data_IF_059374893737
#
_entry.id   IF_059374893737
#
_cell.length_a   1.000
_cell.length_b   1.000
_cell.length_c   1.000
_cell.angle_alpha   90.00
_cell.angle_beta   90.00
_cell.angle_gamma   90.00
#
_symmetry.space_group_name_H-M   'P 1'
#
loop_
_entity.id
_entity.type
_entity.pdbx_description
1 polymer ?
#
# COMPACT_ATOMS: atom_id res chain seq x y z
N UNK A 1 -35.69 27.00 -16.52
CA UNK A 1 -34.54 25.64 -16.07
C UNK A 1 -34.88 23.95 -16.09
N UNK A 2 -34.68 24.28 -18.19
CA UNK A 2 -35.14 23.00 -18.52
C UNK A 2 -33.62 22.08 -19.02
N UNK A 3 -32.58 22.55 -18.34
CA UNK A 3 -31.54 21.50 -18.63
C UNK A 3 -31.10 20.79 -17.73
N UNK A 4 -32.21 20.37 -16.62
CA UNK A 4 -31.62 19.95 -15.57
C UNK A 4 -32.29 18.04 -15.45
N UNK A 5 -33.53 18.68 -16.77
CA UNK A 5 -34.42 17.31 -17.17
C UNK A 5 -33.29 16.60 -18.26
N UNK A 6 -32.17 17.24 -18.93
CA UNK A 6 -31.28 16.56 -20.20
C UNK A 6 -30.13 15.46 -18.94
N UNK A 7 -30.11 15.80 -18.23
CA UNK A 7 -29.22 14.85 -17.51
C UNK A 7 -29.73 13.71 -16.42
N UNK A 8 -31.11 13.84 -16.89
CA UNK A 8 -32.04 12.42 -15.89
C UNK A 8 -32.32 11.73 -17.60
N UNK A 9 -32.08 12.14 -18.46
CA UNK A 9 -32.30 11.14 -19.49
C UNK A 9 -31.01 10.51 -19.98
N UNK A 10 -29.76 10.28 -18.56
CA UNK A 10 -28.93 9.53 -18.45
C UNK A 10 -30.31 7.99 -18.09
N UNK A 11 -29.97 7.36 -19.37
CA UNK A 11 -30.87 5.95 -19.84
C UNK A 11 -31.07 5.35 -17.89
N UNK A 12 -32.23 4.51 -18.28
CA UNK A 12 -32.43 3.54 -16.89
C UNK A 12 -31.36 2.61 -16.95
N UNK A 13 -30.33 2.48 -17.41
CA UNK A 13 -29.39 1.37 -17.53
C UNK A 13 -28.87 0.69 -15.95
N UNK A 14 -28.92 -0.61 -15.65
CA UNK A 14 -28.29 -0.93 -14.04
C UNK A 14 -26.94 -0.69 -14.16
N UNK A 15 -26.49 -0.99 -15.31
CA UNK A 15 -24.73 -0.76 -15.21
C UNK A 15 -24.31 0.55 -15.97
N UNK A 16 -22.60 0.74 -15.59
CA UNK A 16 -21.74 1.62 -16.65
C UNK A 16 -21.40 0.91 -17.42
N UNK A 17 -21.37 1.21 -18.75
CA UNK A 17 -21.27 0.00 -19.41
C UNK A 17 -20.46 0.65 -21.26
N UNK A 18 -19.81 1.47 -21.26
CA UNK A 18 -19.27 2.24 -22.50
C UNK A 18 -19.02 1.32 -23.52
N UNK A 19 -18.58 1.79 -24.74
CA UNK A 19 -18.41 1.02 -26.36
C UNK A 19 -17.29 0.21 -25.89
N UNK A 20 -17.19 -0.75 -26.38
CA UNK A 20 -15.64 -1.65 -26.07
C UNK A 20 -15.33 -1.03 -26.66
N UNK A 21 -14.71 -0.61 -27.96
CA UNK A 21 -13.60 0.40 -28.14
C UNK A 21 -13.22 1.45 -27.34
N UNK A 22 -14.08 1.99 -27.02
CA UNK A 22 -13.72 3.05 -26.16
C UNK A 22 -13.14 2.83 -24.64
N UNK A 23 -13.83 1.60 -24.16
CA UNK A 23 -13.37 1.02 -22.70
C UNK A 23 -12.04 0.53 -23.21
N UNK A 24 -11.70 -0.14 -24.32
CA UNK A 24 -10.13 -0.60 -24.41
C UNK A 24 -8.81 0.91 -24.50
N UNK A 25 -9.84 1.51 -25.50
CA UNK A 25 -8.67 2.78 -25.31
C UNK A 25 -8.98 3.67 -24.24
N UNK A 26 -9.93 3.60 -23.49
CA UNK A 26 -9.40 4.31 -22.14
C UNK A 26 -8.72 3.21 -20.88
N UNK A 27 -9.00 2.41 -21.33
CA UNK A 27 -7.81 1.63 -20.39
C UNK A 27 -6.07 1.60 -20.53
N UNK A 28 -5.93 1.51 -21.99
CA UNK A 28 -4.89 1.30 -22.53
C UNK A 28 -3.72 2.90 -22.14
N UNK A 29 -5.08 3.81 -22.63
CA UNK A 29 -4.75 5.44 -22.42
C UNK A 29 -3.92 5.82 -20.75
N UNK A 30 -5.00 5.09 -19.78
CA UNK A 30 -4.73 5.54 -18.53
C UNK A 30 -3.48 4.55 -17.96
N UNK A 31 -3.26 3.80 -18.51
CA UNK A 31 -2.52 2.70 -17.71
C UNK A 31 -3.71 1.73 -16.74
N UNK A 32 -4.47 1.47 -17.11
CA UNK A 32 -5.25 0.57 -16.24
C UNK A 32 -5.86 1.20 -15.09
N UNK A 33 -5.74 2.77 -14.98
CA UNK A 33 -6.41 3.44 -13.92
C UNK A 33 -7.59 3.66 -14.45
N UNK A 34 -8.14 3.63 -15.71
CA UNK A 34 -9.70 3.47 -15.53
C UNK A 34 -10.30 2.77 -14.92
N UNK A 35 -9.43 1.37 -14.48
CA UNK A 35 -10.38 0.37 -13.44
C UNK A 35 -10.81 0.92 -12.28
N UNK A 36 -10.33 1.80 -11.98
CA UNK A 36 -10.86 2.24 -10.75
C UNK A 36 -11.69 3.33 -10.93
N UNK A 37 -12.24 4.14 -12.23
CA UNK A 37 -13.32 4.71 -12.37
C UNK A 37 -14.33 4.03 -13.08
N UNK A 38 -14.06 3.00 -13.83
CA UNK A 38 -15.18 2.15 -13.84
C UNK A 38 -16.13 1.26 -13.19
N UNK A 39 -15.28 0.99 -11.99
CA UNK A 39 -15.87 0.26 -10.49
C UNK A 39 -16.62 1.26 -10.03
N UNK A 40 -15.91 2.35 -9.71
CA UNK A 40 -16.60 3.62 -9.16
C UNK A 40 -18.24 3.88 -9.65
N UNK A 41 -17.80 4.49 -11.44
CA UNK A 41 -19.54 3.97 -11.89
C UNK A 41 -20.51 3.67 -11.99
N UNK A 42 -19.90 1.89 -11.61
CA UNK A 42 -20.77 0.69 -11.35
C UNK A 42 -21.30 1.08 -10.32
N UNK A 43 -20.62 1.41 -9.04
CA UNK A 43 -21.29 1.26 -7.90
C UNK A 43 -22.25 2.40 -7.44
N UNK A 44 -21.71 3.65 -8.39
CA UNK A 44 -22.65 5.25 -8.48
C UNK A 44 -24.06 4.58 -9.10
N UNK A 45 -23.88 3.80 -9.94
CA UNK A 45 -25.27 3.76 -10.40
C UNK A 45 -25.94 2.50 -9.62
N UNK A 46 -25.27 1.46 -9.33
CA UNK A 46 -26.52 0.37 -8.14
C UNK A 46 -26.77 1.65 -7.01
N UNK A 47 -25.96 2.23 -6.66
CA UNK A 47 -26.41 3.37 -5.33
C UNK A 47 -28.07 4.37 -5.87
N UNK A 48 -27.75 4.84 -7.39
CA UNK A 48 -28.94 5.50 -7.59
C UNK A 48 -30.00 4.28 -7.66
N UNK A 49 -29.76 3.26 -8.28
CA UNK A 49 -31.12 2.39 -8.23
C UNK A 49 -31.70 1.76 -7.32
N UNK A 50 -30.36 1.01 -6.31
CA UNK A 50 -31.20 0.03 -4.58
C UNK A 50 -31.57 1.04 -4.23
N UNK A 51 -30.82 2.44 -3.94
CA UNK A 51 -31.19 3.50 -3.08
C UNK A 51 -30.57 3.30 -1.52
N UNK A 52 -29.81 2.19 -1.40
CA UNK A 52 -28.82 1.97 -0.39
C UNK A 52 -28.02 2.74 0.24
N UNK A 53 -27.88 3.19 1.36
CA UNK A 53 -26.69 3.81 1.61
C UNK A 53 -25.16 3.12 1.75
N UNK A 54 -24.55 3.16 0.44
CA UNK A 54 -22.95 2.59 0.11
C UNK A 54 -22.57 4.12 -0.05
N UNK A 55 -21.33 3.59 0.40
CA UNK A 55 -20.31 4.57 -0.51
C UNK A 55 -19.40 4.36 -1.64
N UNK A 56 -19.60 4.62 -2.93
CA UNK A 56 -19.49 4.24 -4.16
C UNK A 56 -17.52 4.52 -4.15
N UNK A 57 -16.94 5.83 -3.94
CA UNK A 57 -15.46 5.79 -3.79
C UNK A 57 -14.59 4.87 -3.40
N UNK A 58 -15.39 4.50 -1.92
CA UNK A 58 -14.78 3.55 -1.67
C UNK A 58 -14.86 2.05 -1.75
N UNK A 59 -15.91 1.96 -2.11
CA UNK A 59 -15.83 0.48 -3.02
C UNK A 59 -14.75 0.51 -4.60
N UNK A 60 -15.24 1.66 -5.27
CA UNK A 60 -14.15 1.90 -6.21
C UNK A 60 -13.00 1.69 -6.52
N UNK A 61 -12.33 2.30 -5.07
CA UNK A 61 -10.54 2.73 -4.99
C UNK A 61 -10.26 0.95 -4.00
N UNK A 62 -11.07 0.22 -3.57
CA UNK A 62 -10.70 -0.69 -2.75
C UNK A 62 -12.10 -2.06 -3.72
N UNK A 63 -11.54 -2.10 -4.81
CA UNK A 63 -12.30 -3.05 -5.38
C UNK A 63 -11.87 -4.17 -5.56
N UNK A 64 -10.95 -4.82 -5.29
CA UNK A 64 -10.49 -6.26 -4.73
C UNK A 64 -11.09 -6.62 -4.14
N UNK A 65 -11.80 -5.98 -2.91
CA UNK A 65 -12.86 -6.63 -2.00
C UNK A 65 -14.54 -6.76 -3.11
N UNK A 66 -15.01 -5.47 -3.56
CA UNK A 66 -15.89 -5.74 -4.04
C UNK A 66 -16.29 -6.02 -5.17
N UNK A 67 -15.53 -6.54 -5.76
CA UNK A 67 -15.83 -6.90 -7.37
C UNK A 67 -16.50 -8.46 -7.61
N UNK A 68 -16.32 -9.37 -6.28
CA UNK A 68 -17.17 -10.52 -6.27
C UNK A 68 -18.78 -9.92 -6.02
N UNK A 69 -18.96 -8.97 -5.37
CA UNK A 69 -20.50 -8.38 -4.84
C UNK A 69 -20.92 -8.28 -6.60
N UNK A 70 -19.95 -7.32 -7.44
CA UNK A 70 -20.47 -6.86 -8.04
C UNK A 70 -20.45 -7.76 -9.14
N UNK A 71 -19.65 -9.11 -9.73
CA UNK A 71 -20.08 -9.99 -10.22
C UNK A 71 -21.31 -11.13 -9.64
N UNK A 72 -21.45 -10.98 -8.60
CA UNK A 72 -22.92 -11.65 -7.74
C UNK A 72 -23.59 -11.00 -8.49
N UNK A 73 -23.85 -9.74 -8.10
CA UNK A 73 -25.22 -8.98 -8.94
C UNK A 73 -25.23 -9.15 -10.49
N UNK A 74 -24.15 -8.44 -10.89
CA UNK A 74 -23.93 -8.86 -12.86
C UNK A 74 -24.43 -10.39 -12.75
N UNK A 75 -24.33 -11.79 -12.48
CA UNK A 75 -24.74 -12.72 -12.91
C UNK A 75 -26.34 -12.98 -11.95
N UNK A 76 -26.75 -12.52 -11.11
CA UNK A 76 -28.11 -12.41 -10.56
C UNK A 76 -29.06 -11.64 -11.66
N UNK A 77 -28.54 -10.37 -12.06
CA UNK A 77 -29.18 -9.62 -13.15
C UNK A 77 -29.27 -10.59 -14.44
N UNK A 78 -28.42 -11.45 -14.99
CA UNK A 78 -28.09 -11.90 -16.06
C UNK A 78 -29.36 -13.21 -15.88
N UNK A 79 -29.07 -13.33 -15.29
CA UNK A 79 -30.49 -14.77 -14.89
C UNK A 79 -32.03 -14.19 -14.99
N UNK A 80 -32.04 -13.04 -14.15
CA UNK A 80 -33.35 -12.47 -14.51
C UNK A 80 -33.53 -12.09 -15.88
N UNK A 81 -32.80 -11.59 -16.66
CA UNK A 81 -32.69 -11.42 -18.11
C UNK A 81 -32.88 -12.58 -18.86
N UNK A 82 -33.36 -14.17 -18.40
CA UNK A 82 -33.23 -15.06 -18.92
C UNK A 82 -32.20 -15.88 -19.76
N UNK A 83 -30.69 -15.58 -18.77
CA UNK A 83 -29.57 -16.31 -19.04
C UNK A 83 -29.24 -16.04 -18.25
N UNK A 84 -28.53 -17.41 -17.34
CA UNK A 84 -27.77 -17.63 -16.65
C UNK A 84 -26.19 -18.09 -17.24
N UNK A 85 -25.16 -17.22 -16.96
CA UNK A 85 -23.90 -17.11 -17.57
C UNK A 85 -22.85 -18.00 -16.21
N UNK A 86 -22.30 -19.15 -16.47
CA UNK A 86 -21.32 -19.74 -15.30
C UNK A 86 -20.11 -19.56 -15.15
N UNK A 87 -19.47 -18.41 -16.71
CA UNK A 87 -18.67 -17.33 -16.01
C UNK A 87 -18.57 -16.45 -15.45
N UNK A 88 -20.14 -16.41 -14.67
CA UNK A 88 -20.17 -15.24 -13.77
C UNK A 88 -20.56 -15.22 -12.22
N UNK A 89 -20.01 -16.96 -12.19
CA UNK A 89 -20.03 -17.58 -10.70
C UNK A 89 -18.73 -16.70 -9.65
N UNK A 90 -18.71 -16.98 -8.61
CA UNK A 90 -18.07 -16.90 -7.72
C UNK A 90 -16.18 -17.60 -8.12
N UNK A 91 -16.30 -18.18 -8.62
CA UNK A 91 -15.11 -18.47 -9.37
C UNK A 91 -14.30 -17.24 -9.77
N UNK A 92 -14.98 -16.89 -10.62
CA UNK A 92 -14.82 -15.78 -12.03
C UNK A 92 -14.07 -14.72 -11.26
N UNK A 93 -14.15 -13.99 -9.63
CA UNK A 93 -13.64 -13.12 -9.13
C UNK A 93 -12.39 -13.67 -8.50
N UNK A 94 -12.21 -14.69 -8.11
CA UNK A 94 -10.84 -15.59 -7.43
C UNK A 94 -9.95 -15.24 -8.77
N UNK A 95 -10.59 -15.71 -9.86
CA UNK A 95 -9.59 -15.48 -10.77
C UNK A 95 -9.02 -14.15 -11.58
N UNK A 96 -9.91 -13.23 -11.32
CA UNK A 96 -9.45 -12.35 -11.32
C UNK A 96 -8.37 -11.66 -10.58
N UNK A 97 -8.83 -11.81 -9.15
CA UNK A 97 -7.87 -11.12 -8.29
C UNK A 97 -6.59 -12.05 -8.67
N UNK A 98 -6.71 -13.00 -8.66
CA UNK A 98 -5.48 -14.04 -8.83
C UNK A 98 -4.74 -13.52 -10.35
N UNK A 99 -5.56 -13.03 -11.07
CA UNK A 99 -4.87 -12.98 -12.44
C UNK A 99 -4.30 -11.52 -12.47
N UNK A 100 -5.05 -10.39 -11.55
CA UNK A 100 -4.00 -9.10 -11.18
C UNK A 100 -2.98 -9.00 -10.29
N UNK A 101 -2.81 -9.98 -9.37
CA UNK A 101 -1.80 -10.52 -8.31
C UNK A 101 -0.49 -10.84 -8.86
N UNK A 102 -0.75 -11.40 -9.77
CA UNK A 102 0.33 -12.59 -10.55
C UNK A 102 0.80 -11.78 -11.65
N UNK A 103 -0.26 -11.06 -11.90
CA UNK A 103 0.66 -9.85 -13.21
C UNK A 103 1.15 -8.69 -12.50
N UNK A 104 1.03 -8.40 -11.41
CA UNK A 104 2.00 -7.13 -10.18
C UNK A 104 3.24 -8.26 -9.57
N UNK A 105 3.11 -8.96 -9.66
CA UNK A 105 4.95 -10.10 -8.96
C UNK A 105 5.18 -9.89 -10.58
N UNK A 106 4.89 -10.32 -11.52
CA UNK A 106 5.52 -10.56 -13.07
C UNK A 106 6.03 -8.95 -13.33
N UNK A 107 5.15 -8.35 -12.95
CA UNK A 107 5.62 -6.52 -13.63
C UNK A 107 7.21 -6.05 -13.06
N UNK A 108 7.47 -6.74 -12.38
CA UNK A 108 9.41 -6.29 -11.95
C UNK A 108 10.42 -6.78 -13.77
N UNK A 109 9.52 -7.94 -13.99
CA UNK A 109 9.90 -8.76 -15.11
C UNK A 109 9.97 -8.17 -16.02
N UNK A 110 8.48 -7.28 -16.59
CA UNK A 110 8.01 -7.35 -17.86
C UNK A 110 6.86 -5.91 -17.37
N UNK A 111 7.34 -4.82 -17.58
CA UNK A 111 6.62 -3.37 -17.19
C UNK A 111 5.69 -2.97 -18.13
N UNK A 112 5.26 -3.47 -19.05
CA UNK A 112 4.06 -3.29 -20.12
C UNK A 112 2.92 -4.37 -20.15
N UNK A 113 3.49 -5.61 -19.60
CA UNK A 113 2.33 -6.51 -20.32
C UNK A 113 1.33 -6.67 -18.64
N UNK A 114 1.57 -6.17 -17.82
CA UNK A 114 0.94 -6.19 -16.24
C UNK A 114 -0.66 -5.43 -16.56
N UNK A 115 -0.57 -4.29 -17.87
CA UNK A 115 -1.94 -4.30 -18.18
C UNK A 115 -2.61 -5.36 -18.99
N UNK A 116 -2.40 -5.55 -19.48
CA UNK A 116 -2.84 -7.30 -20.15
C UNK A 116 -3.39 -8.07 -19.82
N UNK A 117 -3.38 -8.19 -18.22
CA UNK A 117 -3.75 -9.37 -17.65
C UNK A 117 -5.53 -9.15 -17.06
N UNK A 118 -5.32 -8.09 -16.64
CA UNK A 118 -7.00 -7.81 -16.07
C UNK A 118 -7.84 -7.63 -17.39
N UNK A 119 -7.38 -6.90 -18.46
CA UNK A 119 -7.73 -6.09 -19.49
C UNK A 119 -8.72 -7.41 -19.62
N UNK A 120 -8.48 -8.99 -20.56
CA UNK A 120 -9.75 -9.90 -21.39
C UNK A 120 -10.86 -10.12 -19.83
N UNK A 121 -10.72 -9.77 -18.48
CA UNK A 121 -11.50 -10.21 -17.75
C UNK A 121 -12.73 -9.02 -17.47
N UNK A 122 -11.92 -7.04 -17.38
CA UNK A 122 -12.52 -6.54 -17.42
C UNK A 122 -13.44 -6.30 -18.87
N UNK A 123 -12.81 -6.50 -19.94
CA UNK A 123 -13.86 -6.19 -21.26
C UNK A 123 -14.73 -6.90 -21.64
N UNK A 124 -14.64 -8.19 -20.78
CA UNK A 124 -15.82 -9.19 -20.68
C UNK A 124 -17.16 -8.91 -19.70
N UNK A 125 -16.54 -8.28 -18.53
CA UNK A 125 -17.32 -7.84 -17.59
C UNK A 125 -18.12 -6.50 -18.03
N UNK A 126 -17.40 -5.74 -18.87
CA UNK A 126 -17.95 -4.69 -19.81
C UNK A 126 -18.73 -5.15 -20.61
N UNK A 127 -18.92 -6.30 -21.64
CA UNK A 127 -19.78 -6.60 -22.70
C UNK A 127 -20.63 -7.07 -22.04
N UNK A 128 -20.81 -7.83 -21.19
CA UNK A 128 -21.78 -8.36 -19.74
C UNK A 128 -22.86 -7.59 -19.68
N UNK A 129 -21.76 -6.47 -19.07
CA UNK A 129 -22.54 -5.12 -18.15
C UNK A 129 -23.79 -4.69 -19.59
N UNK A 130 -22.95 -4.19 -20.85
CA UNK A 130 -23.44 -4.51 -22.29
C UNK A 130 -24.93 -4.70 -22.53
N UNK A 131 -24.64 -6.06 -22.56
CA UNK A 131 -25.54 -6.61 -23.05
C UNK A 131 -27.05 -6.56 -21.90
N UNK A 132 -26.62 -7.10 -20.85
CA UNK A 132 -27.97 -6.57 -19.61
C UNK A 132 -28.68 -5.41 -19.95
N UNK A 133 -27.39 -4.49 -19.87
CA UNK A 133 -27.93 -2.75 -20.09
C UNK A 133 -29.23 -3.15 -21.45
N UNK A 134 -29.34 -3.86 -22.28
CA UNK A 134 -29.70 -3.78 -23.83
C UNK A 134 -31.21 -4.24 -23.63
N UNK A 135 -31.29 -5.47 -22.68
CA UNK A 135 -32.07 -6.43 -22.30
C UNK A 135 -33.14 -5.75 -21.54
N UNK A 136 -32.75 -4.89 -20.79
CA UNK A 136 -33.52 -3.95 -19.61
C UNK A 136 -34.14 -2.58 -20.44
N UNK A 137 -33.65 -2.21 -21.73
CA UNK A 137 -34.09 -1.34 -22.39
C UNK A 137 -34.98 -1.70 -23.41
N UNK A 138 -34.65 -2.96 -23.98
CA UNK A 138 -35.82 -3.93 -24.85
C UNK A 138 -37.30 -4.29 -24.27
N UNK A 139 -37.24 -4.54 -23.01
CA UNK A 139 -38.90 -4.78 -22.48
C UNK A 139 -39.51 -3.27 -22.81
N UNK A 140 -40.50 -3.32 -23.80
CA UNK A 140 -41.56 -2.33 -23.96
C UNK A 140 -42.40 -2.63 -22.81
N UNK A 141 -42.97 -1.61 -22.41
CA UNK A 141 -44.42 -1.28 -21.27
C UNK A 141 -45.53 -2.04 -21.50
N UNK A 142 -45.24 -3.41 -21.96
CA UNK A 142 -46.31 -4.36 -22.26
C UNK A 142 -46.10 -5.93 -21.72
N UNK A 143 -46.16 -6.44 -20.75
CA UNK A 143 -46.84 -7.35 -21.01
C UNK A 143 -46.88 -8.06 -19.34
N UNK A 144 -48.23 -7.50 -18.48
CA UNK A 144 -49.41 -8.34 -17.64
C UNK A 144 -49.10 -9.51 -18.02
N UNK A 145 -48.44 -10.74 -18.14
CA UNK A 145 -49.33 -12.04 -18.24
C UNK A 145 -47.42 -12.92 -18.11
N UNK A 146 -47.41 -13.66 -16.88
CA UNK A 146 -47.06 -15.01 -16.70
C UNK A 146 -45.54 -14.71 -16.12
N UNK A 147 -45.74 -14.43 -14.91
CA UNK A 147 -44.65 -14.91 -13.73
C UNK A 147 -45.66 -15.40 -12.98
N UNK A 148 -46.14 -16.47 -12.46
CA UNK A 148 -46.91 -17.05 -11.64
C UNK A 148 -46.51 -17.25 -10.32
N UNK A 149 -46.21 -16.95 -9.49
CA UNK A 149 -45.72 -17.07 -7.88
C UNK A 149 -45.64 -15.61 -6.79
N UNK A 150 -46.01 -15.11 -5.89
CA UNK A 150 -47.56 -16.24 -5.33
C UNK A 150 -48.23 -14.80 -4.37
N UNK A 151 -49.72 -15.00 -4.70
CA UNK A 151 -50.79 -14.45 -3.79
C UNK A 151 -50.69 -13.67 -2.88
N UNK A 152 -51.06 -12.76 -2.21
CA UNK A 152 -53.12 -12.30 -2.05
C UNK A 152 -53.26 -11.08 -2.35
N UNK A 153 -54.11 -10.18 -3.32
CA UNK A 153 -55.69 -9.02 -3.27
C UNK A 153 -55.06 -8.02 -2.66
N UNK A 154 -56.12 -6.81 -2.97
CA UNK A 154 -57.48 -6.54 -4.40
C UNK A 154 -56.91 -5.49 -4.65
N UNK A 155 -57.39 -4.90 -5.82
CA UNK A 155 -57.80 -3.60 -6.91
C UNK A 155 -58.08 -2.71 -6.72
N UNK A 156 -58.55 -1.47 -7.28
CA UNK A 156 -57.54 -0.43 -7.80
C UNK A 156 -58.27 1.09 -7.66
N UNK A 157 -57.56 2.12 -7.40
CA UNK A 157 -57.89 3.14 -7.59
C UNK A 157 -56.20 3.91 -8.05
N UNK A 158 -56.53 4.55 -9.60
CA UNK A 158 -56.15 5.66 -10.32
C UNK A 158 -54.56 5.96 -10.22
N UNK A 159 -53.76 6.61 -10.97
CA UNK A 159 -53.27 7.03 -11.25
C UNK A 159 -51.51 6.85 -11.92
N UNK A 160 -51.36 6.05 -12.62
CA UNK A 160 -50.11 5.18 -13.97
C UNK A 160 -48.39 6.29 -13.30
N UNK A 161 -48.56 5.86 -12.60
CA UNK A 161 -46.58 5.33 -12.00
C UNK A 161 -46.06 4.65 -12.73
N UNK A 162 -45.42 4.90 -13.95
CA UNK A 162 -44.44 3.74 -14.68
C UNK A 162 -43.94 2.76 -13.20
N UNK A 163 -44.49 1.35 -13.56
CA UNK A 163 -43.84 0.48 -12.28
C UNK A 163 -42.41 0.22 -12.60
N UNK A 164 -41.43 1.18 -11.61
CA UNK A 164 -40.03 1.14 -11.64
C UNK A 164 -39.67 -0.03 -10.73
N UNK A 165 -39.44 -1.05 -11.72
CA UNK A 165 -38.62 -2.39 -11.58
C UNK A 165 -37.91 -1.65 -10.28
N UNK A 166 -38.08 -1.70 -8.98
CA UNK A 166 -37.04 -2.02 -7.85
C UNK A 166 -36.14 -3.79 -8.38
N UNK A 167 -35.18 -3.64 -9.04
CA UNK A 167 -34.39 -4.53 -8.67
C UNK A 167 -33.86 -5.07 -7.36
N UNK A 168 -34.62 -5.62 -6.60
CA UNK A 168 -33.97 -5.69 -5.17
C UNK A 168 -32.51 -6.67 -5.29
N UNK A 169 -31.69 -5.54 -5.57
CA UNK A 169 -30.55 -6.16 -4.91
C UNK A 169 -30.14 -6.45 -3.97
N UNK A 170 -31.21 -7.16 -3.45
CA UNK A 170 -30.56 -7.64 -2.31
C UNK A 170 -29.28 -8.38 -2.42
N UNK A 171 -28.00 -7.84 -1.65
CA UNK A 171 -26.82 -8.64 -1.78
C UNK A 171 -27.09 -9.47 -0.46
N UNK A 172 -26.70 -10.76 -0.62
CA UNK A 172 -27.12 -11.82 0.77
C UNK A 172 -26.61 -10.91 1.80
N UNK A 173 -27.01 -10.85 3.10
CA UNK A 173 -25.89 -10.07 4.22
C UNK A 173 -25.17 -10.89 4.45
N UNK A 174 -24.81 -11.94 4.20
CA UNK A 174 -23.90 -12.51 4.37
C UNK A 174 -22.55 -12.32 3.86
N UNK A 175 -22.77 -11.26 2.93
CA UNK A 175 -21.55 -10.62 2.07
C UNK A 175 -20.81 -9.68 2.09
N UNK A 176 -21.93 -9.08 3.16
CA UNK A 176 -21.68 -7.52 3.61
C UNK A 176 -20.56 -7.47 4.75
N UNK A 177 -20.82 -8.43 5.09
CA UNK A 177 -19.88 -8.75 6.43
C UNK A 177 -18.48 -9.82 6.60
N UNK A 178 -18.44 -10.13 5.27
CA UNK A 178 -17.16 -10.78 4.69
C UNK A 178 -16.48 -9.60 4.03
N UNK A 179 -16.94 -8.67 3.35
CA UNK A 179 -16.65 -8.00 2.20
C UNK A 179 -15.60 -6.55 3.59
N UNK A 180 -16.50 -6.24 4.71
CA UNK A 180 -15.95 -5.13 5.54
C UNK A 180 -14.67 -6.16 6.20
N UNK A 181 -14.82 -7.50 7.01
CA UNK A 181 -13.73 -8.34 7.51
C UNK A 181 -12.35 -8.15 6.62
N UNK A 182 -12.32 -8.84 5.61
CA UNK A 182 -11.06 -8.55 4.35
C UNK A 182 -11.31 -7.26 4.63
N UNK A 183 -11.58 -6.40 4.02
CA UNK A 183 -10.83 -5.19 4.17
C UNK A 183 -10.81 -4.69 5.41
N UNK A 184 -11.03 -4.86 6.92
CA UNK A 184 -9.87 -4.69 8.39
C UNK A 184 -8.80 -5.94 7.93
N UNK A 185 -8.81 -6.95 7.63
CA UNK A 185 -7.89 -8.12 7.82
C UNK A 185 -6.28 -7.68 6.73
N UNK A 186 -6.76 -6.93 5.70
CA UNK A 186 -5.64 -6.92 5.03
C UNK A 186 -5.29 -5.26 5.24
N UNK A 187 -5.86 -4.18 5.87
CA UNK A 187 -5.11 -3.56 6.29
C UNK A 187 -4.46 -3.41 7.86
N UNK A 188 -4.52 -4.66 8.70
CA UNK A 188 -3.89 -4.80 9.86
C UNK A 188 -2.96 -5.20 9.25
N UNK A 189 -2.76 -6.32 8.58
CA UNK A 189 -1.69 -6.83 7.75
C UNK A 189 -0.86 -5.76 7.35
N UNK A 190 -1.26 -4.80 6.40
CA UNK A 190 -0.12 -3.72 5.58
C UNK A 190 0.06 -3.08 6.53
N UNK A 191 -0.75 -3.17 8.13
CA UNK A 191 -0.16 -1.93 9.15
C UNK A 191 1.02 -2.72 9.99
N UNK A 192 0.98 -3.79 9.85
CA UNK A 192 2.04 -4.18 10.71
C UNK A 192 2.95 -4.56 9.74
N UNK A 193 3.21 -4.65 8.83
CA UNK A 193 4.28 -4.33 7.77
C UNK A 193 5.18 -3.09 7.43
N UNK A 194 4.13 -2.27 7.63
CA UNK A 194 4.25 -0.49 7.82
C UNK A 194 5.19 -0.23 9.28
N UNK A 195 4.76 -0.91 10.02
CA UNK A 195 4.73 -0.51 11.52
C UNK A 195 6.83 -1.21 11.72
N UNK A 196 6.59 -2.92 11.19
CA UNK A 196 7.73 -3.34 11.07
C UNK A 196 8.80 -2.39 10.45
N UNK A 197 8.79 -1.85 9.53
CA UNK A 197 9.42 -1.35 8.16
C UNK A 197 9.82 -0.09 9.01
N UNK A 198 8.33 0.61 9.67
CA UNK A 198 8.98 1.98 10.33
C UNK A 198 10.00 2.07 11.49
N UNK A 199 10.10 0.52 12.37
CA UNK A 199 11.00 0.74 13.30
C UNK A 199 12.76 0.95 13.45
N UNK A 200 12.90 0.05 11.68
CA UNK A 200 14.55 0.23 11.55
C UNK A 200 14.96 1.40 10.84
N UNK A 201 13.46 2.41 10.17
CA UNK A 201 13.99 3.71 9.71
C UNK A 201 14.49 4.32 10.84
N UNK A 202 13.82 4.16 12.14
CA UNK A 202 13.71 5.16 13.45
C UNK A 202 15.56 4.93 14.14
N UNK A 203 15.71 4.04 14.17
CA UNK A 203 17.19 3.78 14.39
C UNK A 203 18.10 4.14 13.94
N UNK A 204 17.57 4.28 12.07
CA UNK A 204 19.22 4.69 11.43
C UNK A 204 19.13 6.41 11.50
N UNK A 205 17.63 6.37 11.27
CA UNK A 205 17.96 8.55 11.90
C UNK A 205 18.38 8.99 12.91
N UNK A 206 18.00 8.19 14.13
CA UNK A 206 18.94 8.69 15.35
C UNK A 206 20.63 8.21 15.29
N UNK A 207 20.46 6.94 14.51
CA UNK A 207 22.37 6.90 14.22
C UNK A 207 22.75 7.94 13.61
N UNK A 208 22.19 8.50 12.47
CA UNK A 208 22.46 9.63 11.50
C UNK A 208 22.84 10.88 12.28
N UNK A 209 21.75 11.33 13.21
CA UNK A 209 21.61 12.16 13.93
C UNK A 209 22.92 12.26 15.04
N UNK A 210 23.00 11.62 15.68
CA UNK A 210 24.60 11.15 16.47
C UNK A 210 25.76 10.86 15.77
N UNK A 211 25.71 10.69 14.40
CA UNK A 211 27.14 11.31 13.91
C UNK A 211 27.12 12.53 13.60
N UNK A 212 26.37 13.67 13.26
CA UNK A 212 26.52 14.84 13.08
C UNK A 212 26.93 15.28 14.67
N UNK A 213 26.64 14.71 15.57
CA UNK A 213 27.25 14.93 17.23
C UNK A 213 28.57 14.94 17.24
N UNK A 214 29.10 13.76 16.88
CA UNK A 214 29.59 13.10 16.48
C UNK A 214 31.34 13.77 16.08
N UNK A 215 30.83 14.47 14.97
CA UNK A 215 31.93 14.89 14.19
C UNK A 215 33.10 16.01 14.56
N UNK A 216 32.51 16.83 15.43
CA UNK A 216 33.38 17.69 16.53
C UNK A 216 33.97 17.00 17.76
N UNK A 217 33.43 15.86 18.22
CA UNK A 217 34.46 15.28 18.73
C UNK A 217 35.56 14.12 17.99
N UNK A 218 35.07 13.50 17.30
CA UNK A 218 36.57 13.23 16.22
C UNK A 218 37.26 14.06 15.93
N UNK A 219 37.05 15.29 15.64
CA UNK A 219 38.37 15.97 15.46
C UNK A 219 38.84 16.47 16.50
N UNK A 220 38.40 16.43 17.43
CA UNK A 220 39.57 17.17 18.97
C UNK A 220 40.17 15.74 19.28
N UNK A 221 39.83 14.56 18.83
CA UNK A 221 41.08 13.52 19.25
C UNK A 221 41.46 13.15 17.92
N UNK A 222 41.28 13.46 16.69
CA UNK A 222 42.14 14.03 15.72
C UNK A 222 42.99 14.95 15.72
N UNK A 223 43.00 15.83 16.39
CA UNK A 223 43.80 16.62 16.61
C UNK A 223 44.68 16.21 17.45
N UNK A 224 44.30 16.43 18.65
CA UNK A 224 45.22 16.05 20.14
C UNK A 224 45.92 14.64 19.33
N UNK A 225 45.66 13.49 18.91
CA UNK A 225 46.39 12.28 18.04
C UNK A 225 47.38 12.27 17.30
N UNK A 226 47.05 13.81 16.69
CA UNK A 226 48.52 14.23 15.66
C UNK A 226 49.08 15.26 15.81
N UNK A 227 49.18 15.89 17.33
CA UNK A 227 50.05 16.58 18.00
C UNK A 227 50.99 15.72 19.05
N UNK A 228 50.29 15.01 19.60
CA UNK A 228 51.25 14.58 20.62
C UNK A 228 51.38 12.82 19.92
N UNK A 229 50.91 11.98 19.53
CA UNK A 229 51.05 10.95 19.00
C UNK A 229 50.38 9.62 20.07
N UNK A 230 49.48 10.45 20.86
CA UNK A 230 48.91 9.88 22.25
C UNK A 230 47.35 9.76 22.06
N UNK A 231 46.59 8.65 22.74
CA UNK A 231 45.07 9.23 23.01
C UNK A 231 44.99 9.73 23.64
N UNK A 232 43.73 10.85 23.44
CA UNK A 232 43.53 11.88 24.63
C UNK A 232 42.67 11.04 25.58
N UNK A 233 42.58 11.08 27.16
CA UNK A 233 41.57 11.46 27.86
C UNK A 233 40.19 11.47 27.78
N UNK A 234 38.93 11.42 28.11
CA UNK A 234 37.85 11.92 28.24
C UNK A 234 37.82 13.28 28.57
N UNK A 235 38.78 13.34 29.67
CA UNK A 235 38.35 15.24 30.62
C UNK A 235 39.61 15.87 29.74
N UNK A 236 39.89 15.56 28.44
CA UNK A 236 40.70 16.33 27.47
C UNK A 236 39.92 16.66 26.59
N UNK A 237 38.27 16.16 26.36
CA UNK A 237 37.73 16.53 24.75
C UNK A 237 36.60 17.43 25.80
N UNK A 238 36.69 18.59 24.75
CA UNK A 238 35.58 19.61 25.37
C UNK A 238 34.42 19.49 24.85
N UNK A 239 34.31 18.77 23.03
CA UNK A 239 33.33 17.94 22.65
C UNK A 239 32.38 17.48 23.52
N UNK A 240 33.01 16.43 24.38
CA UNK A 240 32.15 15.35 24.87
C UNK A 240 31.90 15.82 26.47
N UNK A 241 31.79 16.64 26.84
CA UNK A 241 31.42 17.32 28.37
C UNK A 241 29.91 18.35 27.95
N UNK A 242 29.73 18.43 26.62
CA UNK A 242 28.72 19.61 26.99
C UNK A 242 27.22 18.52 26.04
N UNK A 243 27.97 17.16 25.46
CA UNK A 243 26.78 16.62 24.81
C UNK A 243 25.47 16.34 25.69
N UNK A 244 24.43 16.73 25.75
CA UNK A 244 23.23 16.33 26.31
C UNK A 244 22.72 14.97 25.60
N UNK A 245 22.98 13.55 25.74
CA UNK A 245 22.64 12.63 24.81
C UNK A 245 20.91 12.27 25.42
N UNK A 246 20.62 13.20 23.92
CA UNK A 246 18.47 12.60 23.82
C UNK A 246 18.48 11.09 23.37
N UNK A 247 19.13 10.49 22.50
CA UNK A 247 19.54 9.63 22.66
C UNK A 247 20.40 8.07 22.90
N UNK A 248 21.22 8.80 23.65
CA UNK A 248 22.02 7.94 23.91
C UNK A 248 22.16 7.73 25.64
N UNK A 249 22.48 6.50 26.00
CA UNK A 249 22.28 6.72 27.58
C UNK A 249 24.16 6.90 28.27
N UNK A 250 25.03 5.69 27.21
CA UNK A 250 26.65 6.29 27.89
C UNK A 250 27.09 6.39 26.23
N UNK A 251 28.74 7.49 26.94
CA UNK A 251 29.98 7.52 25.97
C UNK A 251 30.91 6.98 26.29
N UNK A 252 31.32 6.18 26.12
CA UNK A 252 32.85 5.96 26.40
C UNK A 252 34.10 5.85 25.68
N UNK A 253 34.84 6.14 26.22
CA UNK A 253 36.05 6.91 25.37
C UNK A 253 37.03 5.38 25.83
N UNK A 254 37.37 4.79 24.88
CA UNK A 254 38.23 3.41 25.05
C UNK A 254 39.89 4.11 25.01
N UNK A 255 40.91 3.41 26.12
CA UNK A 255 42.38 4.02 25.82
C UNK A 255 43.13 4.05 24.32
N UNK A 256 42.32 3.25 23.56
CA UNK A 256 42.91 3.19 21.98
C UNK A 256 42.40 4.12 21.22
N UNK A 257 41.87 5.08 21.77
CA UNK A 257 40.86 5.78 21.00
C UNK A 257 39.85 5.57 20.17
N UNK A 258 38.93 4.39 20.42
CA UNK A 258 37.63 4.22 19.88
C UNK A 258 36.78 4.85 20.77
N UNK A 259 35.51 5.39 20.47
CA UNK A 259 33.91 5.72 20.83
C UNK A 259 32.98 4.69 20.78
N UNK A 260 33.03 4.46 22.21
CA UNK A 260 31.57 3.35 22.08
C UNK A 260 30.30 4.04 22.62
N UNK A 261 29.54 3.71 21.98
CA UNK A 261 27.91 4.83 21.91
C UNK A 261 26.52 3.75 22.56
N UNK A 262 26.33 3.71 23.56
CA UNK A 262 25.12 3.37 23.80
C UNK A 262 23.63 3.60 23.84
N UNK A 263 23.12 3.13 23.04
CA UNK A 263 21.66 3.42 22.79
C UNK A 263 20.56 3.52 23.86
N UNK A 264 19.98 4.39 24.01
CA UNK A 264 18.91 4.49 24.75
C UNK A 264 17.82 3.24 24.42
N UNK A 265 17.86 2.50 25.23
CA UNK A 265 17.24 0.98 25.18
C UNK A 265 15.63 1.40 24.81
N UNK A 266 14.69 0.77 24.44
CA UNK A 266 13.48 0.64 24.58
C UNK A 266 12.46 0.15 25.54
N UNK A 267 11.43 0.54 26.08
CA UNK A 267 11.52 -0.79 27.21
C UNK A 267 11.37 -1.99 26.38
N UNK A 268 11.53 -2.90 27.66
CA UNK A 268 12.01 -4.68 27.29
C UNK A 268 13.32 -4.70 26.05
N UNK A 269 13.87 -3.74 25.42
CA UNK A 269 15.05 -4.33 24.90
C UNK A 269 16.65 -4.17 25.23
N UNK A 270 17.24 -5.26 25.02
CA UNK A 270 19.14 -4.89 26.03
C UNK A 270 19.67 -3.50 25.33
N UNK A 271 20.24 -3.01 25.92
CA UNK A 271 21.11 -1.71 25.45
C UNK A 271 22.06 -2.45 24.37
N UNK A 272 21.84 -1.48 23.29
CA UNK A 272 22.71 -1.83 21.96
C UNK A 272 23.61 -0.51 21.80
N UNK A 273 25.04 -1.11 21.38
CA UNK A 273 26.31 -0.28 21.10
C UNK A 273 26.23 -0.69 19.91
N UNK A 274 27.12 0.87 19.69
CA UNK A 274 27.96 0.88 18.18
C UNK A 274 29.34 1.62 18.70
N UNK A 275 30.20 1.11 17.98
CA UNK A 275 31.97 1.54 17.78
C UNK A 275 32.19 2.33 17.05
N UNK A 276 32.87 3.44 17.54
CA UNK A 276 33.63 4.43 16.02
C UNK A 276 35.27 4.05 16.19
N UNK A 277 35.61 3.27 15.85
CA UNK A 277 37.07 2.92 15.58
C UNK A 277 38.27 3.59 14.49
N UNK A 278 39.18 4.49 15.41
CA UNK A 278 40.46 5.35 14.46
C UNK A 278 41.10 4.40 13.58
N UNK A 279 41.49 5.16 12.48
CA UNK A 279 42.19 4.17 11.41
C UNK A 279 43.56 4.72 11.19
N UNK A 280 44.34 4.21 11.75
CA UNK A 280 45.53 5.54 11.43
C UNK A 280 46.38 5.01 10.34
N UNK A 281 46.79 5.91 8.84
CA UNK A 281 47.58 5.42 8.04
C UNK A 281 49.21 6.11 8.49
N UNK A 282 49.96 5.31 7.98
CA UNK A 282 51.19 5.71 8.49
C UNK A 282 51.71 6.25 10.08
N UNK A 283 51.55 5.57 10.89
CA UNK A 283 51.47 5.64 12.71
C UNK A 283 53.33 6.24 13.13
N UNK A 284 54.59 5.81 12.32
CA UNK A 284 55.57 6.28 12.49
C UNK A 284 55.88 7.11 11.51
N UNK A 285 55.13 8.19 10.54
CA UNK A 285 55.47 9.12 9.79
C UNK A 285 55.08 10.68 10.88
N UNK A 286 56.40 11.61 10.31
CA UNK A 286 56.01 12.50 10.45
C UNK A 286 54.36 13.27 10.16
N UNK A 287 53.28 12.80 9.28
CA UNK A 287 52.41 13.11 8.93
C UNK A 287 51.28 12.02 9.02
N UNK A 288 50.61 11.70 10.67
CA UNK A 288 49.64 11.05 10.94
C UNK A 288 48.34 11.35 10.43
N UNK A 289 47.90 10.71 9.48
CA UNK A 289 46.41 10.91 9.26
C UNK A 289 45.43 9.92 9.84
N UNK A 290 45.02 10.23 10.07
CA UNK A 290 43.83 9.53 10.99
C UNK A 290 42.12 9.58 10.16
N UNK A 291 41.78 8.10 10.04
CA UNK A 291 40.06 8.09 9.61
C UNK A 291 39.06 7.50 10.48
N UNK A 292 38.26 7.23 10.09
CA UNK A 292 37.28 6.33 11.04
C UNK A 292 36.43 5.61 10.88
N UNK A 293 36.13 4.55 11.14
CA UNK A 293 35.17 3.33 10.42
C UNK A 293 34.83 3.31 11.82
N UNK A 294 33.00 2.77 11.12
CA UNK A 294 31.88 2.51 12.04
C UNK A 294 31.91 0.94 12.28
N UNK A 295 31.58 0.05 13.35
CA UNK A 295 31.10 -0.98 13.48
C UNK A 295 32.51 -1.86 12.72
N UNK A 296 31.64 -3.00 11.88
CA UNK A 296 32.61 -3.90 11.03
C UNK A 296 32.97 -3.41 9.72
N UNK A 297 32.94 -2.10 9.81
CA UNK A 297 32.79 -1.20 8.46
C UNK A 297 34.34 -0.92 7.83
N UNK A 298 35.06 -1.65 7.57
CA UNK A 298 36.69 -1.72 7.56
C UNK A 298 37.17 -3.00 6.50
N UNK A 299 37.65 -2.40 5.35
CA UNK A 299 38.09 -3.27 4.36
C UNK A 299 39.48 -2.77 3.93
N UNK A 300 40.37 -3.06 4.29
CA UNK A 300 41.80 -2.54 4.42
C UNK A 300 42.84 -2.86 4.93
N UNK A 301 44.44 -2.34 4.64
CA UNK A 301 45.58 -2.54 4.82
C UNK A 301 45.79 -2.08 6.30
N UNK A 302 44.81 -0.65 6.22
CA UNK A 302 45.26 0.03 7.57
C UNK A 302 44.84 -0.67 9.06
N UNK A 303 45.85 -0.09 9.91
CA UNK A 303 45.53 -0.86 11.08
C UNK A 303 44.62 0.17 12.25
N UNK A 304 43.07 -0.20 12.30
CA UNK A 304 42.39 0.10 13.38
C UNK A 304 42.58 -0.07 14.57
N UNK A 305 42.23 0.73 15.32
CA UNK A 305 42.22 0.70 16.74
C UNK A 305 41.16 0.42 17.70
N UNK A 306 41.63 -0.04 18.76
CA UNK A 306 40.26 -0.38 19.25
C UNK A 306 39.39 -1.41 19.16
N UNK A 307 38.80 -1.95 20.15
CA UNK A 307 37.96 -3.36 19.86
C UNK A 307 36.86 -2.67 19.53
N UNK A 308 35.83 -3.86 18.31
CA UNK A 308 34.90 -3.65 18.21
C UNK A 308 33.89 -3.61 19.25
N UNK A 309 32.36 -3.08 19.71
CA UNK A 309 31.93 -3.52 20.58
C UNK A 309 30.23 -3.52 20.02
N UNK A 310 30.47 -3.32 18.72
CA UNK A 310 28.58 -2.93 17.87
C UNK A 310 28.18 -4.34 18.03
N UNK A 311 26.74 -4.21 18.33
CA UNK A 311 25.67 -5.13 18.83
C UNK A 311 24.66 -5.08 17.75
N UNK A 312 24.60 -3.59 17.02
CA UNK A 312 23.63 -3.41 15.48
C UNK A 312 23.73 -4.66 14.50
N UNK A 313 22.18 -5.25 14.38
CA UNK A 313 22.52 -5.74 13.23
C UNK A 313 22.53 -5.23 11.96
N UNK A 314 23.24 -5.09 10.63
CA UNK A 314 23.79 -4.88 9.88
C UNK A 314 22.45 -4.03 8.76
N UNK A 315 21.14 -4.32 9.10
CA UNK A 315 19.93 -4.04 8.71
C UNK A 315 19.49 -2.49 9.08
N UNK A 316 20.09 -2.60 10.85
CA UNK A 316 20.12 -1.33 11.38
C UNK A 316 20.89 -0.13 11.00
N UNK A 317 22.04 -0.74 10.54
CA UNK A 317 22.89 0.43 10.85
C UNK A 317 22.87 1.37 9.47
N UNK A 318 23.53 2.52 9.21
CA UNK A 318 23.28 3.68 7.86
C UNK A 318 24.34 2.89 7.38
N UNK A 319 24.67 3.20 5.99
CA UNK A 319 25.51 2.34 4.63
C UNK A 319 26.82 2.76 5.44
N UNK A 320 27.26 3.78 5.67
CA UNK A 320 28.63 3.95 6.45
C UNK A 320 28.96 3.26 7.39
N UNK A 321 28.24 2.32 7.66
CA UNK A 321 28.75 1.40 8.97
C UNK A 321 28.13 0.28 8.37
N UNK A 322 28.22 -0.04 7.11
CA UNK A 322 27.55 -1.55 6.38
C UNK A 322 29.27 -2.08 5.93
N UNK A 323 30.05 -1.48 5.43
CA UNK A 323 31.41 -1.93 4.84
C UNK A 323 31.10 -1.99 3.29
#
# INVERSE_FOLDING_TARGET
MPERRRFFKEKLTPYFAPPMWLHCLLYVLTLGVYELFWHYMNWRKYRLISGDPIWPPLRGLLFYFFIPSLIGNLARSSSLAGRSDPLLGPWSSALYIAAVIAASTLAQALHPLFILSAFPFLTYLNWRARWINQQFIAVPAQSSAGVSALEVSPPPQSGGAPLALKPSFQTAESFRWLEILTCIAVVCIALTFALNAGRNGIIKSRLTEAFGLLEGTRLDIAEAYAYSGVWPDREGLHALSNVEPTYFQHIELDPNGALHFTLSPRAGEAPRTISFRPVVSNPDGALRTLGWTCASAHSGPRKVYGDDKSSLPPEQLPYICRG
#
